data_IF_692853781512
#
_entry.id   IF_692853781512
#
_cell.length_a   1.000
_cell.length_b   1.000
_cell.length_c   1.000
_cell.angle_alpha   90.00
_cell.angle_beta   90.00
_cell.angle_gamma   90.00
#
_symmetry.space_group_name_H-M   'P 1'
#
loop_
_entity.id
_entity.type
_entity.pdbx_description
1 polymer ?
#
# COMPACT_ATOMS: atom_id res chain seq x y z
N UNK A 1 -19.14 -18.06 2.92
CA UNK A 1 -19.90 -17.64 4.60
C UNK A 1 -20.65 -17.07 4.35
N UNK A 2 -20.57 -15.50 4.08
CA UNK A 2 -21.33 -14.51 3.59
C UNK A 2 -22.53 -14.07 2.40
N UNK A 3 -22.96 -15.02 1.57
CA UNK A 3 -23.91 -15.01 0.59
C UNK A 3 -24.09 -13.75 -0.34
N UNK A 4 -24.79 -12.74 0.65
CA UNK A 4 -24.94 -11.70 0.61
C UNK A 4 -24.21 -10.30 0.40
N UNK A 5 -22.64 -10.55 0.31
CA UNK A 5 -21.35 -9.91 0.57
C UNK A 5 -21.51 -9.10 -0.92
N UNK A 6 -20.99 -8.00 -1.56
CA UNK A 6 -20.16 -7.94 -2.81
C UNK A 6 -19.05 -8.50 -2.70
N UNK A 7 -18.56 -9.44 -3.69
CA UNK A 7 -16.96 -8.99 -3.61
C UNK A 7 -16.55 -8.90 -5.20
N UNK A 8 -15.48 -8.47 -5.06
CA UNK A 8 -14.83 -7.40 -6.25
C UNK A 8 -12.93 -7.83 -6.21
N UNK A 9 -12.83 -8.96 -7.31
CA UNK A 9 -11.73 -9.09 -7.39
C UNK A 9 -11.04 -8.70 -8.40
N UNK A 10 -9.55 -9.17 -8.20
CA UNK A 10 -8.65 -9.36 -9.54
C UNK A 10 -8.90 -10.45 -10.60
N UNK A 11 -8.60 -11.51 -10.19
CA UNK A 11 -8.61 -12.46 -10.66
C UNK A 11 -10.26 -13.59 -11.07
N UNK A 12 -11.16 -12.99 -10.55
CA UNK A 12 -12.58 -13.61 -10.48
C UNK A 12 -13.58 -12.71 -10.91
N UNK A 13 -14.43 -13.03 -10.98
CA UNK A 13 -15.65 -12.20 -11.31
C UNK A 13 -16.08 -11.50 -10.67
N UNK A 14 -16.64 -10.67 -10.69
CA UNK A 14 -17.74 -9.70 -9.71
C UNK A 14 -18.91 -10.38 -9.15
N UNK A 15 -18.76 -10.75 -8.13
CA UNK A 15 -20.05 -11.36 -7.31
C UNK A 15 -20.82 -9.95 -6.10
N UNK A 16 -21.76 -9.72 -7.21
CA UNK A 16 -22.87 -8.52 -6.50
C UNK A 16 -23.78 -9.02 -5.02
N UNK A 17 -23.99 -8.48 -4.10
CA UNK A 17 -23.96 -8.78 -3.22
C UNK A 17 -25.82 -7.96 -2.59
N UNK A 18 -26.20 -8.07 -2.04
CA UNK A 18 -27.78 -7.95 -1.68
C UNK A 18 -27.41 -6.48 -0.53
N UNK A 19 -26.38 -6.48 0.18
CA UNK A 19 -26.30 -5.97 1.29
C UNK A 19 -24.58 -5.09 1.05
N UNK A 20 -24.72 -3.48 1.95
CA UNK A 20 -23.60 -2.88 1.71
C UNK A 20 -22.41 -3.06 2.18
N UNK A 21 -21.84 -4.43 1.59
CA UNK A 21 -20.63 -5.07 2.24
C UNK A 21 -19.90 -5.43 1.37
N UNK A 22 -18.58 -4.97 0.75
CA UNK A 22 -17.91 -5.16 -0.12
C UNK A 22 -16.57 -5.41 0.13
N UNK A 23 -16.24 -7.10 -0.25
CA UNK A 23 -14.39 -7.34 -0.23
C UNK A 23 -14.25 -7.14 -1.44
N UNK A 24 -12.60 -6.02 -1.06
CA UNK A 24 -11.81 -6.17 -2.62
C UNK A 24 -10.57 -7.16 -2.39
N UNK A 25 -10.29 -7.95 -3.16
CA UNK A 25 -9.53 -9.12 -3.01
C UNK A 25 -9.01 -9.03 -4.06
N UNK A 26 -7.53 -9.31 -4.10
CA UNK A 26 -6.36 -9.17 -4.82
C UNK A 26 -5.45 -10.93 -4.11
N UNK A 27 -6.07 -11.95 -5.27
CA UNK A 27 -5.46 -13.21 -4.39
C UNK A 27 -4.01 -13.95 -4.35
N UNK A 28 -3.11 -12.61 -5.55
CA UNK A 28 -1.50 -12.68 -5.57
C UNK A 28 -1.13 -11.15 -5.95
N UNK A 29 -1.42 -10.82 -5.29
CA UNK A 29 -0.43 -9.28 -5.56
C UNK A 29 1.14 -9.54 -5.50
N UNK A 30 1.71 -8.78 -6.36
CA UNK A 30 2.99 -9.50 -6.68
C UNK A 30 3.26 -10.48 -7.45
N UNK A 31 2.65 -10.81 -8.58
CA UNK A 31 2.61 -12.17 -9.70
C UNK A 31 3.55 -11.91 -10.19
N UNK A 32 4.60 -10.92 -10.93
CA UNK A 32 5.83 -10.95 -10.99
C UNK A 32 6.69 -11.85 -10.42
N UNK A 33 6.61 -11.41 -8.72
CA UNK A 33 7.69 -12.26 -8.02
C UNK A 33 7.08 -13.64 -8.08
N UNK A 34 5.29 -13.99 -7.91
CA UNK A 34 5.46 -14.76 -7.94
C UNK A 34 5.70 -16.05 -9.20
N UNK A 35 5.70 -15.70 -9.98
CA UNK A 35 5.92 -16.62 -11.08
C UNK A 35 7.55 -16.51 -11.20
N UNK A 36 8.46 -15.68 -11.12
CA UNK A 36 9.79 -15.74 -10.88
C UNK A 36 10.29 -16.56 -9.15
N UNK A 37 9.31 -16.62 -8.50
CA UNK A 37 9.35 -18.20 -7.35
C UNK A 37 10.21 -17.19 -6.07
N UNK A 38 9.54 -16.20 -6.29
CA UNK A 38 10.19 -14.79 -4.95
C UNK A 38 9.68 -15.34 -4.28
N UNK A 39 9.58 -14.88 -3.03
CA UNK A 39 8.55 -14.86 -1.79
C UNK A 39 7.98 -13.70 -1.25
N UNK A 40 8.18 -12.91 -2.12
CA UNK A 40 7.59 -11.78 -1.54
C UNK A 40 6.07 -10.87 -2.15
N UNK A 41 5.45 -12.19 -2.41
CA UNK A 41 4.17 -12.04 -3.22
C UNK A 41 3.14 -11.90 -1.92
N UNK A 42 1.89 -11.30 -2.58
CA UNK A 42 0.82 -11.57 -1.20
C UNK A 42 -0.69 -11.56 -1.67
N UNK A 43 -1.16 -11.93 -0.70
CA UNK A 43 -3.11 -11.53 -0.75
C UNK A 43 -3.58 -10.36 -0.27
N UNK A 44 -4.31 -9.82 -0.97
CA UNK A 44 -4.39 -8.30 -0.49
C UNK A 44 -6.33 -8.21 -0.45
N UNK A 45 -6.79 -8.16 1.28
CA UNK A 45 -8.25 -8.16 1.42
C UNK A 45 -8.38 -6.48 1.98
N UNK A 46 -9.31 -5.78 1.20
CA UNK A 46 -10.58 -5.42 1.93
C UNK A 46 -11.76 -5.22 2.54
N UNK A 47 -12.12 -4.61 3.61
CA UNK A 47 -13.59 -4.63 3.99
C UNK A 47 -13.97 -3.45 3.75
N UNK A 48 -15.06 -3.01 3.08
CA UNK A 48 -15.84 -1.70 3.21
C UNK A 48 -17.14 -2.07 3.24
N UNK A 49 -17.77 -1.20 4.46
CA UNK A 49 -19.18 -1.07 4.81
C UNK A 49 -19.70 0.08 4.83
N UNK A 50 -20.66 0.28 4.26
CA UNK A 50 -21.59 1.61 3.89
C UNK A 50 -20.65 2.47 3.15
N UNK A 51 -20.27 2.32 2.16
CA UNK A 51 -18.77 3.19 1.79
C UNK A 51 -17.92 3.42 2.65
N UNK A 52 -17.54 2.86 3.54
CA UNK A 52 -16.46 3.07 4.83
C UNK A 52 -15.23 1.83 4.29
N UNK A 53 -14.10 2.22 4.42
CA UNK A 53 -12.87 1.68 4.74
C UNK A 53 -12.84 0.94 5.94
N UNK A 54 -13.60 -0.22 6.38
CA UNK A 54 -13.19 -0.87 8.16
C UNK A 54 -11.68 -1.33 7.97
N UNK A 55 -11.39 -2.31 7.27
CA UNK A 55 -9.99 -2.80 7.52
C UNK A 55 -9.16 -3.27 6.31
N UNK A 56 -7.91 -4.00 6.55
CA UNK A 56 -7.64 -4.75 5.66
C UNK A 56 -6.18 -5.43 6.19
N UNK A 57 -6.26 -6.49 5.37
CA UNK A 57 -5.35 -7.47 5.65
C UNK A 57 -4.06 -7.67 4.20
N UNK A 58 -2.59 -7.82 4.37
CA UNK A 58 -1.54 -8.05 3.96
C UNK A 58 -1.06 -10.01 4.03
N UNK A 59 -1.44 -10.82 3.59
CA UNK A 59 -1.21 -12.01 4.27
C UNK A 59 0.18 -12.06 2.96
N UNK A 60 1.57 -12.61 3.52
CA UNK A 60 2.68 -12.83 2.32
C UNK A 60 2.88 -14.45 2.68
N UNK A 61 1.99 -15.80 2.48
CA UNK A 61 2.31 -16.69 3.01
C UNK A 61 3.39 -17.80 2.76
N UNK A 62 4.35 -17.03 1.87
CA UNK A 62 5.44 -17.86 1.59
C UNK A 62 6.64 -17.93 2.60
N UNK A 63 6.20 -16.53 3.02
CA UNK A 63 7.12 -15.52 4.69
C UNK A 63 6.47 -16.01 5.82
N UNK A 64 5.42 -16.50 5.65
CA UNK A 64 4.68 -17.03 6.80
C UNK A 64 4.17 -15.35 8.08
N UNK A 65 4.20 -14.30 7.28
CA UNK A 65 3.91 -12.78 7.85
C UNK A 65 2.00 -12.41 7.04
N UNK A 66 1.45 -12.14 8.16
CA UNK A 66 0.50 -11.29 7.96
C UNK A 66 0.14 -9.78 8.85
N UNK A 67 0.18 -8.94 8.06
CA UNK A 67 -0.59 -7.57 8.41
C UNK A 67 -2.16 -7.52 8.69
N UNK A 68 -2.59 -6.86 9.63
CA UNK A 68 -4.27 -7.00 9.43
C UNK A 68 -4.31 -5.97 10.54
N UNK A 69 -5.10 -5.12 9.68
CA UNK A 69 -5.64 -3.79 10.55
C UNK A 69 -7.18 -3.71 10.32
N UNK A 70 -8.13 -3.78 11.15
CA UNK A 70 -9.71 -3.77 11.76
C UNK A 70 -9.68 -2.32 12.34
N UNK A 71 -9.43 -1.85 13.01
CA UNK A 71 -9.48 -0.80 14.38
C UNK A 71 -8.32 0.04 13.61
N UNK A 72 -8.79 1.77 14.17
CA UNK A 72 -7.74 2.78 14.23
C UNK A 72 -6.63 2.65 14.86
N UNK A 73 -5.78 2.83 14.51
CA UNK A 73 -4.43 2.84 15.01
C UNK A 73 -3.75 1.91 15.52
N UNK A 74 -4.12 0.41 14.83
CA UNK A 74 -3.77 -0.82 15.47
C UNK A 74 -3.63 -1.56 14.44
N UNK A 75 -2.11 -1.71 13.56
CA UNK A 75 -1.74 -2.51 13.29
C UNK A 75 -1.32 -3.40 13.74
N UNK A 76 -1.22 -5.24 13.21
CA UNK A 76 -0.47 -5.89 13.96
C UNK A 76 -0.30 -6.73 12.91
N UNK A 77 1.37 -7.23 13.17
CA UNK A 77 2.20 -8.65 12.57
C UNK A 77 1.94 -9.58 12.98
N UNK A 78 1.54 -10.69 12.83
CA UNK A 78 1.41 -12.11 13.06
C UNK A 78 0.67 -12.15 14.30
N UNK A 79 -0.20 -10.99 14.68
CA UNK A 79 -1.03 -10.91 16.06
C UNK A 79 -0.27 -9.79 17.61
N UNK A 80 1.00 -9.57 16.67
CA UNK A 80 1.69 -8.46 17.78
C UNK A 80 1.56 -6.73 17.00
N UNK A 81 1.38 -6.26 17.55
CA UNK A 81 1.20 -4.96 17.22
C UNK A 81 2.31 -4.22 16.41
N UNK A 82 2.27 -3.48 15.66
CA UNK A 82 3.71 -3.08 14.79
C UNK A 82 3.31 -1.52 14.91
N UNK A 83 4.53 -1.00 14.71
CA UNK A 83 4.18 0.72 14.23
C UNK A 83 5.29 1.12 13.62
N UNK A 84 4.73 2.07 12.40
CA UNK A 84 6.30 2.97 11.79
C UNK A 84 6.72 3.71 12.50
N UNK A 85 8.39 3.53 11.95
CA UNK A 85 9.28 3.99 12.46
C UNK A 85 9.74 5.51 12.11
N UNK A 86 9.48 6.35 13.20
CA UNK A 86 9.54 7.90 12.77
C UNK A 86 11.32 8.01 12.27
N UNK A 87 11.50 8.95 11.01
CA UNK A 87 12.91 9.41 10.55
C UNK A 87 12.15 10.93 10.63
N UNK A 88 13.77 12.05 11.10
CA UNK A 88 13.37 13.46 10.83
C UNK A 88 13.92 13.77 9.78
N UNK A 89 15.06 13.16 9.46
CA UNK A 89 14.86 14.04 7.52
C UNK A 89 14.92 12.44 6.61
N UNK A 90 14.08 13.13 5.68
CA UNK A 90 13.94 12.29 4.34
C UNK A 90 15.58 11.81 3.96
N UNK A 91 16.74 12.51 4.06
CA UNK A 91 18.01 11.76 3.80
C UNK A 91 18.56 10.77 4.80
N UNK A 92 17.91 10.23 5.82
CA UNK A 92 18.00 9.41 6.27
C UNK A 92 17.06 8.13 5.99
N UNK A 93 16.05 8.37 5.15
CA UNK A 93 14.61 7.57 4.99
C UNK A 93 15.39 6.23 3.85
N UNK A 94 14.69 5.53 4.17
CA UNK A 94 14.77 4.12 3.09
C UNK A 94 13.30 4.30 2.59
N UNK A 95 13.33 4.28 0.95
CA UNK A 95 12.61 4.12 -0.17
C UNK A 95 12.17 2.74 -0.70
N UNK A 96 11.21 2.61 -1.01
CA UNK A 96 10.62 1.27 -1.75
C UNK A 96 9.73 1.99 -3.08
N UNK A 97 9.82 1.32 -4.03
CA UNK A 97 8.87 1.17 -5.24
C UNK A 97 9.26 -0.36 -5.73
N UNK A 98 8.27 -1.17 -6.24
CA UNK A 98 7.83 -1.94 -6.97
C UNK A 98 8.66 -2.08 -8.37
N UNK A 99 8.01 -1.24 -8.84
CA UNK A 99 8.57 -0.81 -10.20
C UNK A 99 8.57 0.71 -10.92
N UNK A 100 9.67 1.62 -11.15
CA UNK A 100 9.64 2.72 -11.47
C UNK A 100 9.60 2.80 -13.20
N UNK A 101 9.50 1.84 -14.07
CA UNK A 101 9.21 1.93 -15.06
C UNK A 101 8.35 1.69 -15.46
N UNK A 102 7.08 2.30 -15.15
CA UNK A 102 5.42 2.20 -15.22
C UNK A 102 5.57 3.77 -15.05
N UNK A 103 6.38 4.90 -14.35
CA UNK A 103 5.82 6.09 -14.51
C UNK A 103 6.06 6.78 -15.81
N UNK A 104 5.05 7.05 -16.60
CA UNK A 104 5.43 8.22 -17.69
C UNK A 104 6.23 9.68 -17.53
N UNK A 105 7.00 9.68 -18.42
CA UNK A 105 8.51 10.70 -18.29
C UNK A 105 8.47 11.75 -17.49
N UNK A 106 6.68 12.26 -16.99
CA UNK A 106 6.85 13.30 -16.03
C UNK A 106 7.08 13.35 -14.83
N UNK A 107 6.47 11.85 -14.26
CA UNK A 107 6.14 11.61 -13.17
C UNK A 107 7.34 10.55 -12.89
N UNK A 108 8.20 10.16 -14.31
CA UNK A 108 9.37 10.06 -13.48
C UNK A 108 10.34 10.83 -13.41
N UNK A 109 10.51 12.10 -13.62
CA UNK A 109 11.17 13.31 -13.22
C UNK A 109 10.64 13.20 -11.57
N UNK A 110 10.13 13.49 -11.48
CA UNK A 110 9.23 13.56 -9.51
C UNK A 110 9.89 12.73 -9.01
N UNK A 111 9.53 11.42 -8.96
CA UNK A 111 10.10 10.16 -9.01
C UNK A 111 11.65 10.47 -8.31
N UNK A 112 12.42 10.79 -9.12
CA UNK A 112 13.79 10.56 -10.02
C UNK A 112 14.50 11.99 -8.40
N UNK A 113 13.72 13.03 -8.30
CA UNK A 113 14.08 13.86 -7.59
C UNK A 113 13.45 13.30 -5.73
N UNK A 114 12.63 12.47 -5.55
CA UNK A 114 12.55 11.98 -4.55
C UNK A 114 13.45 10.94 -4.38
N UNK A 115 13.94 9.82 -5.12
CA UNK A 115 14.64 8.66 -5.18
C UNK A 115 16.20 9.36 -4.54
N UNK A 116 16.69 10.48 -5.59
CA UNK A 116 17.78 11.17 -4.65
C UNK A 116 18.05 12.04 -3.98
N UNK A 117 16.70 12.10 -2.93
CA UNK A 117 16.68 12.94 -1.70
C UNK A 117 16.58 12.06 -0.58
N UNK A 118 16.51 10.42 -0.90
CA UNK A 118 16.35 9.75 0.21
C UNK A 118 18.24 8.75 0.36
N UNK A 119 18.24 8.22 1.57
CA UNK A 119 19.41 7.58 2.15
C UNK A 119 19.80 6.20 1.23
N UNK A 120 18.51 5.34 0.81
CA UNK A 120 18.17 4.50 0.25
C UNK A 120 17.50 4.31 -0.75
N UNK A 121 17.15 3.55 -2.16
CA UNK A 121 15.84 2.91 -2.67
C UNK A 121 16.08 1.36 -2.68
N UNK A 122 14.96 0.57 -2.44
CA UNK A 122 14.79 -0.28 -2.65
C UNK A 122 13.60 -0.89 -3.74
N UNK A 123 13.71 -2.03 -4.61
CA UNK A 123 13.19 -2.24 -5.86
C UNK A 123 12.56 -3.36 -5.77
N UNK A 124 11.15 -3.75 -5.93
CA UNK A 124 10.57 -5.51 -6.00
C UNK A 124 9.32 -5.25 -4.88
N UNK A 125 8.90 -6.35 -4.96
CA UNK A 125 8.17 -7.13 -3.21
C UNK A 125 6.69 -6.22 -3.37
N UNK A 126 6.26 -5.42 -4.22
CA UNK A 126 5.05 -5.13 -4.62
C UNK A 126 4.37 -4.89 -2.83
N UNK A 127 3.39 -5.62 -2.48
CA UNK A 127 2.14 -5.41 -1.46
C UNK A 127 3.46 -5.44 0.03
N UNK A 128 4.31 -6.64 0.02
CA UNK A 128 5.55 -6.72 1.08
C UNK A 128 5.73 -5.11 1.57
N UNK A 129 6.15 -4.18 0.82
CA UNK A 129 6.65 -2.86 1.43
C UNK A 129 5.92 -2.31 1.96
N UNK A 130 4.41 -2.09 1.60
CA UNK A 130 3.42 -2.00 2.64
C UNK A 130 3.95 -2.35 4.16
N UNK A 131 4.05 -3.70 4.24
CA UNK A 131 4.09 -4.22 5.84
C UNK A 131 5.10 -4.25 6.03
N UNK A 132 6.33 -4.07 5.41
CA UNK A 132 7.70 -3.57 6.48
C UNK A 132 7.48 -1.86 6.52
N UNK A 133 6.78 -0.94 5.78
CA UNK A 133 6.72 0.04 6.31
C UNK A 133 5.70 0.60 7.67
N UNK A 134 4.68 -0.46 7.35
CA UNK A 134 3.93 -0.45 8.87
C UNK A 134 4.77 -0.99 9.72
N UNK A 135 5.85 -1.96 9.59
CA UNK A 135 6.55 -3.08 10.67
C UNK A 135 8.10 -1.46 10.73
N UNK A 136 8.49 -0.55 10.32
CA UNK A 136 9.25 0.77 10.82
C UNK A 136 9.97 0.19 10.06
N UNK A 137 10.52 -0.55 8.89
CA UNK A 137 11.61 -1.13 7.90
C UNK A 137 12.25 0.02 7.00
N UNK A 138 10.81 0.39 6.55
CA UNK A 138 10.79 1.26 5.24
C UNK A 138 10.12 2.34 5.77
N UNK A 139 10.84 3.69 5.11
CA UNK A 139 9.88 5.18 5.62
C UNK A 139 8.97 6.02 4.55
N UNK A 140 9.49 5.19 3.37
CA UNK A 140 8.77 5.69 2.21
C UNK A 140 8.00 4.48 1.26
N UNK A 141 7.33 4.47 0.39
CA UNK A 141 6.50 3.47 -0.79
C UNK A 141 6.03 4.70 -1.46
N UNK A 142 7.02 4.73 -2.58
CA UNK A 142 6.25 5.72 -3.62
C UNK A 142 5.78 4.42 -5.09
N UNK A 143 4.85 4.44 -5.56
CA UNK A 143 4.42 3.70 -6.43
C UNK A 143 3.03 3.82 -7.18
N UNK A 144 3.10 3.04 -8.69
CA UNK A 144 1.88 3.13 -9.00
C UNK A 144 1.08 2.21 -9.19
N UNK A 145 -0.17 2.03 -8.83
CA UNK A 145 -1.36 0.86 -8.40
C UNK A 145 -2.25 0.85 -9.37
N UNK A 146 -2.63 -0.16 -9.93
CA UNK A 146 -3.75 0.21 -11.03
C UNK A 146 -5.54 -0.16 -10.55
N UNK A 147 -5.43 -0.90 -9.55
CA UNK A 147 -6.97 -0.73 -8.83
C UNK A 147 -7.09 -0.56 -7.38
N UNK A 148 -8.39 -0.82 -6.91
CA UNK A 148 -8.66 -0.47 -5.66
C UNK A 148 -8.63 -1.83 -5.05
N UNK A 149 -8.55 -3.05 -5.31
CA UNK A 149 -7.95 -3.96 -4.88
C UNK A 149 -6.60 -3.75 -4.55
N UNK A 150 -5.65 -3.30 -5.06
CA UNK A 150 -4.35 -3.06 -4.84
C UNK A 150 -4.20 -2.36 -3.88
N UNK A 151 -4.95 -1.41 -3.97
CA UNK A 151 -4.31 0.09 -2.36
C UNK A 151 -5.15 -0.19 -1.32
N UNK A 152 -6.36 -0.55 -1.35
CA UNK A 152 -7.36 -0.14 -0.37
C UNK A 152 -6.80 -1.24 0.89
N UNK A 153 -6.76 -2.44 0.81
CA UNK A 153 -6.33 -2.91 2.20
C UNK A 153 -4.63 -2.35 2.59
N UNK A 154 -4.31 -2.04 1.69
CA UNK A 154 -3.16 -0.73 2.77
C UNK A 154 -3.18 0.28 3.10
N UNK A 155 -4.01 0.85 2.65
CA UNK A 155 -4.34 2.28 3.30
C UNK A 155 -4.66 2.18 4.96
N UNK A 156 -5.18 0.70 5.51
CA UNK A 156 -5.70 0.39 7.08
C UNK A 156 -5.08 -0.24 7.52
N UNK A 157 -3.53 -0.43 6.83
CA UNK A 157 -2.16 -0.95 7.07
C UNK A 157 -1.28 -0.19 7.74
N UNK A 158 -1.55 0.77 6.53
CA UNK A 158 -0.14 2.07 6.80
C UNK A 158 -1.13 2.72 8.33
N UNK A 159 -2.05 3.55 7.74
CA UNK A 159 -2.86 4.29 8.52
C UNK A 159 -2.88 3.78 10.46
N UNK A 160 -3.14 2.38 10.88
CA UNK A 160 -3.18 1.64 11.60
C UNK A 160 -1.82 1.36 12.19
N UNK A 161 -1.06 1.99 11.41
CA UNK A 161 0.80 1.16 12.06
C UNK A 161 1.20 3.30 12.18
N UNK A 162 0.52 4.09 12.30
CA UNK A 162 0.61 5.88 12.41
C UNK A 162 1.26 6.10 11.07
N UNK A 163 1.40 5.79 10.13
CA UNK A 163 2.00 6.09 8.97
C UNK A 163 0.71 7.12 8.20
N UNK A 164 0.99 7.19 6.97
CA UNK A 164 -0.03 8.02 6.11
C UNK A 164 -0.04 7.57 4.45
N UNK A 165 -1.02 7.49 3.52
CA UNK A 165 -1.37 7.03 2.63
C UNK A 165 -1.89 8.44 1.98
N UNK A 166 -1.54 8.55 0.63
CA UNK A 166 -2.42 9.99 -0.37
C UNK A 166 -2.11 9.22 -1.42
N UNK A 167 -2.41 9.93 -2.68
CA UNK A 167 -2.04 10.06 -4.42
C UNK A 167 -0.55 11.05 -3.75
N UNK A 168 0.18 11.14 -4.82
CA UNK A 168 1.30 12.22 -5.12
C UNK A 168 0.80 13.94 -5.10
N UNK A 169 -0.44 13.99 -4.94
CA UNK A 169 -0.92 15.54 -5.00
C UNK A 169 -1.39 15.27 -3.66
N UNK A 170 -1.02 14.90 -2.83
CA UNK A 170 -1.43 14.87 -1.11
C UNK A 170 -3.05 14.58 -0.56
N UNK A 171 -3.63 13.81 -1.89
CA UNK A 171 -5.20 14.14 -1.85
C UNK A 171 -5.66 12.18 -1.26
N UNK A 172 -6.43 12.01 -0.78
CA UNK A 172 -7.14 11.16 -0.09
C UNK A 172 -6.99 9.86 -1.27
N UNK A 173 -7.21 8.83 -1.21
CA UNK A 173 -7.76 7.86 -2.38
C UNK A 173 -8.87 7.45 -2.25
N UNK A 174 -9.85 7.20 -3.03
CA UNK A 174 -10.94 6.80 -2.92
C UNK A 174 -11.66 5.82 -3.61
N UNK A 175 -12.32 5.02 -3.72
CA UNK A 175 -12.91 3.70 -3.62
C UNK A 175 -12.80 3.14 -5.41
N UNK A 176 -12.63 3.81 -6.28
CA UNK A 176 -13.25 4.07 -7.38
C UNK A 176 -11.91 4.57 -8.54
N UNK A 177 -10.73 4.67 -7.73
CA UNK A 177 -9.51 5.47 -8.46
C UNK A 177 -8.72 3.89 -9.81
N UNK A 178 -8.50 4.47 -10.51
CA UNK A 178 -7.88 3.36 -11.64
C UNK A 178 -6.47 4.00 -12.03
N UNK A 179 -5.03 3.60 -11.95
CA UNK A 179 -4.07 3.76 -12.28
C UNK A 179 -3.42 5.07 -11.97
N UNK A 180 -3.74 4.73 -10.13
CA UNK A 180 -3.12 6.18 -8.94
C UNK A 180 -1.76 5.79 -9.09
N UNK A 181 -0.81 7.16 -8.70
CA UNK A 181 0.13 7.89 -8.03
C UNK A 181 -0.24 7.53 -6.57
N UNK A 182 0.55 6.62 -5.93
CA UNK A 182 -0.14 6.09 -4.45
C UNK A 182 1.60 6.76 -3.66
N UNK A 183 1.91 7.69 -2.96
CA UNK A 183 2.92 7.66 -1.72
C UNK A 183 2.60 7.12 -0.47
N UNK A 184 2.89 6.27 0.34
CA UNK A 184 2.95 6.14 1.66
C UNK A 184 3.64 6.44 2.44
N UNK A 185 3.95 6.76 3.89
CA UNK A 185 5.19 7.17 4.69
C UNK A 185 4.91 7.11 6.18
N UNK A 186 6.20 6.94 6.63
CA UNK A 186 5.99 6.58 8.40
C UNK A 186 5.46 6.99 9.17
N UNK A 187 5.55 8.75 8.41
CA UNK A 187 5.00 9.66 9.43
C UNK A 187 4.52 10.81 8.25
N UNK A 188 3.94 12.05 9.35
CA UNK A 188 3.31 13.60 8.42
C UNK A 188 4.55 14.05 7.99
N UNK A 189 5.52 14.39 8.92
CA UNK A 189 6.90 14.49 8.47
C UNK A 189 7.83 14.44 7.19
N UNK A 190 7.68 12.76 7.20
CA UNK A 190 8.00 12.54 6.17
C UNK A 190 7.42 12.83 4.57
N UNK A 191 6.28 12.69 4.62
CA UNK A 191 5.19 12.56 3.98
C UNK A 191 5.17 13.74 3.07
N UNK A 192 4.92 14.93 4.01
CA UNK A 192 4.76 16.51 2.97
C UNK A 192 6.31 16.53 2.90
N UNK A 193 7.70 16.03 2.91
CA UNK A 193 9.10 16.08 2.74
C UNK A 193 8.69 15.90 1.43
N UNK A 194 8.55 14.42 1.10
CA UNK A 194 8.18 13.75 0.03
C UNK A 194 7.40 14.08 -1.22
N UNK A 195 5.87 14.87 -0.64
CA UNK A 195 5.28 15.17 -1.65
C UNK A 195 5.87 16.75 -1.49
N UNK A 196 7.06 17.23 -1.65
CA UNK A 196 7.74 18.71 -2.11
C UNK A 196 8.99 17.90 -3.59
N UNK A 197 9.26 16.97 -2.93
CA UNK A 197 9.93 16.27 -4.02
C UNK A 197 9.45 15.55 -5.35
N UNK A 198 8.38 15.14 -4.74
CA UNK A 198 7.01 14.68 -6.32
C UNK A 198 6.60 16.20 -6.63
N UNK A 199 6.35 17.13 -6.43
CA UNK A 199 6.13 18.20 -7.09
C UNK A 199 7.07 18.70 -8.42
N UNK A 200 6.25 18.67 -9.44
CA UNK A 200 7.04 19.11 -11.12
C UNK A 200 6.72 20.38 -11.22
N UNK A 201 8.05 20.55 -10.79
CA UNK A 201 8.67 21.98 -11.48
C UNK A 201 8.21 22.29 -13.14
#
# INVERSE_FOLDING_TARGET
KYPRHKIIGEELDDFEGSENVTWYIDPIDGTRSFVAGKHDFGTLIALVINDELIGGVIDCPALGERWTSFSPNKTKVNHKITKCKAVDNIKDAVMATTSSHEFGMKKWRAYQSLEQSVKVTTTGSDCYNYGLLASGYIDIVAERLTSPHDYLPLIKIVEGAGGIMTDWEGKKLDFNQSNVYVLASASKEIHEMALKKLEII
#
